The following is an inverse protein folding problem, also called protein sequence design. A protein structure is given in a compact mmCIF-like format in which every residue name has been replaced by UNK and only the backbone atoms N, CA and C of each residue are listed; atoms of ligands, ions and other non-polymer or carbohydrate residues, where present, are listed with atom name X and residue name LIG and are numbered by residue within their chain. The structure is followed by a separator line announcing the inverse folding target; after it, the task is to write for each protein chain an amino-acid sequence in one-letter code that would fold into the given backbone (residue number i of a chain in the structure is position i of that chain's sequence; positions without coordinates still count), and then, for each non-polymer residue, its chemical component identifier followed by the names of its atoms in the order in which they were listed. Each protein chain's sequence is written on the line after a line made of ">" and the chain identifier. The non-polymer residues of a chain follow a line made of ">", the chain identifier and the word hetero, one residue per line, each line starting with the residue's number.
data_IF_133612168451
#
_entry.id   IF_133612168451
#
_cell.length_a   1.000
_cell.length_b   1.000
_cell.length_c   1.000
_cell.angle_alpha   90.00
_cell.angle_beta   90.00
_cell.angle_gamma   90.00
#
_symmetry.space_group_name_H-M   'P 1'
#
loop_
_entity.id
_entity.type
_entity.pdbx_description
1 polymer ?
#
# COMPACT_ATOMS: atom_id res chain seq x y z
N UNK A 1 -9.50 6.97 -11.61
CA UNK A 1 -9.44 6.10 -10.61
C UNK A 1 -7.82 5.60 -10.45
N UNK A 2 -7.37 6.02 -9.06
CA UNK A 2 -5.83 5.22 -8.79
C UNK A 2 -5.42 3.75 -7.86
N UNK A 3 -4.39 3.05 -8.58
CA UNK A 3 -4.31 2.28 -7.82
C UNK A 3 -3.15 2.58 -6.50
N UNK A 4 -3.22 2.39 -5.76
CA UNK A 4 -2.32 2.81 -4.29
C UNK A 4 -1.28 2.03 -3.81
N UNK A 5 -1.35 0.58 -4.48
CA UNK A 5 -0.73 -0.36 -4.07
C UNK A 5 -0.26 -1.54 -5.48
N UNK A 6 0.57 -1.43 -6.03
CA UNK A 6 0.20 -2.44 -6.81
C UNK A 6 1.74 -3.26 -6.98
N UNK A 7 2.13 -4.57 -7.33
CA UNK A 7 3.85 -4.84 -7.68
C UNK A 7 3.71 -5.16 -9.58
N UNK A 8 3.80 -4.56 -9.92
CA UNK A 8 3.71 -4.63 -11.98
C UNK A 8 4.44 -5.87 -12.21
N UNK A 9 5.93 -5.71 -11.77
CA UNK A 9 6.70 -6.56 -11.67
C UNK A 9 6.42 -7.91 -11.98
N UNK A 10 5.62 -8.39 -10.76
CA UNK A 10 5.12 -9.33 -10.48
C UNK A 10 3.74 -10.01 -11.10
N UNK A 11 3.38 -9.13 -11.69
CA UNK A 11 1.84 -9.32 -12.39
C UNK A 11 2.41 -10.29 -13.71
N UNK A 12 1.18 -11.45 -14.33
CA UNK A 12 1.75 -12.03 -15.45
C UNK A 12 1.27 -11.13 -16.62
N UNK A 13 1.71 -11.39 -17.77
CA UNK A 13 1.73 -10.26 -18.93
C UNK A 13 3.05 -9.02 -18.75
N UNK A 14 2.86 -9.00 -20.34
CA UNK A 14 3.65 -7.69 -20.43
C UNK A 14 3.19 -6.32 -19.47
N UNK A 15 4.34 -5.42 -18.93
CA UNK A 15 4.09 -4.34 -18.03
C UNK A 15 3.05 -3.61 -18.75
N UNK A 16 3.52 -3.00 -20.34
CA UNK A 16 2.97 -2.10 -20.87
C UNK A 16 2.11 -2.31 -21.58
N UNK A 17 0.84 -3.82 -21.56
CA UNK A 17 0.14 -4.25 -21.77
C UNK A 17 -0.87 -3.95 -20.49
N UNK A 18 -0.28 -4.36 -19.39
CA UNK A 18 -1.14 -4.30 -18.04
C UNK A 18 -1.28 -3.20 -17.64
N UNK A 19 -0.38 -1.84 -18.05
CA UNK A 19 -0.05 -0.34 -17.60
C UNK A 19 -1.85 0.10 -18.91
N UNK A 20 -1.64 -0.46 -19.81
CA UNK A 20 -2.18 0.30 -21.36
C UNK A 20 -4.21 -0.30 -20.56
N UNK A 21 -4.22 -1.67 -20.13
CA UNK A 21 -5.43 -1.97 -19.81
C UNK A 21 -5.53 -1.21 -18.43
N UNK A 22 -5.02 -0.97 -17.73
CA UNK A 22 -5.69 -0.21 -16.66
C UNK A 22 -5.53 1.22 -16.97
N UNK A 23 -4.87 1.77 -17.70
CA UNK A 23 -5.87 2.94 -18.71
C UNK A 23 -6.93 2.99 -18.99
N UNK A 24 -7.14 1.76 -19.94
CA UNK A 24 -8.53 1.37 -20.42
C UNK A 24 -9.76 1.29 -19.73
N UNK A 25 -9.74 1.06 -18.57
CA UNK A 25 -10.24 1.13 -17.24
C UNK A 25 -10.74 2.04 -16.71
N UNK A 26 -9.89 3.29 -16.80
CA UNK A 26 -9.94 4.47 -16.11
C UNK A 26 -8.85 4.51 -14.88
N UNK A 27 -8.10 3.81 -14.96
CA UNK A 27 -6.71 4.11 -13.77
C UNK A 27 -6.05 4.25 -14.07
N UNK A 28 -6.08 6.28 -14.13
CA UNK A 28 -5.29 6.90 -14.78
C UNK A 28 -3.61 7.10 -13.83
N UNK A 29 -3.48 6.58 -12.54
CA UNK A 29 -1.98 6.22 -12.02
C UNK A 29 -2.19 4.95 -11.22
N UNK A 30 -0.83 4.45 -10.81
CA UNK A 30 -0.44 3.46 -10.12
C UNK A 30 0.36 3.70 -9.56
N UNK A 31 0.47 3.12 -7.95
CA UNK A 31 1.90 3.46 -7.48
C UNK A 31 2.43 1.54 -7.44
N UNK A 32 3.58 1.34 -8.38
CA UNK A 32 4.21 0.46 -7.94
C UNK A 32 5.06 0.33 -6.87
N UNK A 33 5.16 -1.35 -6.24
CA UNK A 33 5.73 -1.58 -4.88
C UNK A 33 7.06 -1.91 -4.94
N UNK A 34 7.75 -1.32 -4.66
CA UNK A 34 9.07 -2.33 -4.46
C UNK A 34 9.38 -3.29 -3.20
N UNK A 35 9.87 -4.45 -2.77
CA UNK A 35 10.02 -4.85 -1.99
C UNK A 35 11.35 -5.18 -0.96
N UNK A 36 12.70 -4.92 -1.51
CA UNK A 36 13.66 -4.98 -1.23
C UNK A 36 14.73 -4.68 -2.46
N UNK A 37 15.83 -4.91 -2.08
CA UNK A 37 16.90 -4.90 -3.13
C UNK A 37 16.80 -4.68 -4.56
N UNK A 38 16.55 -6.20 -4.75
CA UNK A 38 16.23 -6.93 -6.30
C UNK A 38 15.12 -6.04 -7.04
N UNK A 39 13.87 -5.69 -6.51
CA UNK A 39 12.56 -4.86 -6.91
C UNK A 39 12.51 -3.33 -6.84
N UNK A 40 13.04 -2.84 -5.52
CA UNK A 40 13.28 -1.71 -5.52
C UNK A 40 13.93 -0.77 -7.44
N UNK A 41 14.87 -1.28 -7.76
CA UNK A 41 15.63 -0.93 -8.97
C UNK A 41 13.94 -0.91 -10.03
N UNK A 42 13.96 -2.04 -10.04
CA UNK A 42 12.94 -2.19 -10.99
C UNK A 42 11.62 -1.47 -11.15
N UNK A 43 10.89 -1.27 -9.68
CA UNK A 43 9.97 -0.68 -9.32
C UNK A 43 10.27 1.07 -10.19
N UNK A 44 11.26 1.78 -9.64
CA UNK A 44 12.02 2.34 -10.37
C UNK A 44 11.77 2.81 -11.79
N UNK A 45 12.25 1.84 -12.27
CA UNK A 45 12.61 2.00 -13.91
C UNK A 45 11.08 1.77 -14.58
N UNK A 46 10.12 0.89 -14.22
CA UNK A 46 8.92 1.04 -14.48
C UNK A 46 7.95 2.34 -14.43
N UNK A 47 8.41 3.19 -13.76
CA UNK A 47 7.62 4.13 -12.96
C UNK A 47 8.39 5.59 -13.67
N UNK A 48 9.85 4.61 -14.06
CA UNK A 48 10.29 5.88 -15.03
C UNK A 48 10.45 5.75 -17.09
N UNK A 49 9.59 4.67 -17.14
CA UNK A 49 9.02 3.87 -18.49
C UNK A 49 7.86 4.54 -18.33
N UNK A 50 6.55 4.55 -17.66
CA UNK A 50 5.30 4.93 -17.83
C UNK A 50 4.79 6.28 -16.87
N UNK A 51 4.17 7.31 -17.86
CA UNK A 51 3.74 8.19 -16.72
C UNK A 51 2.66 8.20 -16.15
N UNK A 52 2.35 6.87 -16.28
CA UNK A 52 1.15 6.99 -14.91
C UNK A 52 1.48 5.95 -13.79
N UNK A 53 3.15 5.68 -14.13
CA UNK A 53 3.25 4.78 -12.69
C UNK A 53 4.02 5.77 -11.93
N UNK A 54 4.18 5.54 -10.71
CA UNK A 54 5.37 6.00 -10.18
C UNK A 54 5.79 4.90 -9.16
N UNK A 55 6.53 5.19 -8.24
CA UNK A 55 7.19 3.75 -7.41
C UNK A 55 7.10 4.49 -5.67
N UNK A 56 7.17 3.14 -4.96
CA UNK A 56 7.21 3.32 -3.65
C UNK A 56 8.84 2.48 -3.71
N UNK A 57 9.10 2.49 -2.57
CA UNK A 57 10.87 1.60 -2.54
C UNK A 57 10.98 1.39 -0.92
N UNK A 58 11.04 0.58 -0.66
CA UNK A 58 11.34 0.00 0.87
C UNK A 58 12.45 -1.90 1.02
N UNK A 59 11.96 -2.26 2.13
CA UNK A 59 12.24 -3.70 2.39
C UNK A 59 11.08 -4.47 3.23
N UNK A 60 10.05 -5.01 2.79
CA UNK A 60 9.46 -5.95 3.14
C UNK A 60 9.92 -6.94 4.63
N UNK A 61 8.72 -6.29 5.68
CA UNK A 61 9.20 -7.41 6.50
C UNK A 61 9.48 -9.15 6.46
N UNK A 62 9.07 -9.92 5.86
CA UNK A 62 9.61 -10.97 4.96
C UNK A 62 10.70 -11.13 4.46
N UNK A 63 11.79 -10.09 4.07
CA UNK A 63 12.89 -9.33 3.51
C UNK A 63 13.64 -8.74 4.37
N UNK A 64 13.50 -8.70 5.53
CA UNK A 64 14.50 -7.73 7.02
C UNK A 64 15.74 -8.60 6.97
N UNK A 65 16.14 -9.35 6.91
CA UNK A 65 16.86 -10.64 7.33
C UNK A 65 18.01 -9.55 6.40
N UNK A 66 19.26 -9.55 7.33
CA UNK A 66 20.54 -8.65 6.63
C UNK A 66 20.48 -7.12 6.55
N UNK A 67 18.89 -6.63 7.36
CA UNK A 67 18.75 -5.18 7.09
C UNK A 67 20.14 -4.33 7.22
N UNK A 68 21.16 -3.72 7.15
CA UNK A 68 21.94 -2.69 7.44
C UNK A 68 22.24 -1.69 6.51
N UNK A 69 22.96 -0.32 7.02
CA UNK A 69 22.91 0.17 6.53
C UNK A 69 23.67 1.13 5.11
N UNK A 70 24.04 -0.07 4.51
CA UNK A 70 24.00 -0.09 2.90
C UNK A 70 22.57 -0.04 2.16
N UNK A 71 22.22 -0.94 2.94
CA UNK A 71 20.34 -1.15 2.53
C UNK A 71 19.55 0.00 2.42
N UNK A 72 19.88 0.45 4.27
CA UNK A 72 19.15 2.17 3.86
C UNK A 72 19.60 3.04 3.37
N UNK A 73 21.23 2.79 3.05
CA UNK A 73 21.44 4.09 2.16
C UNK A 73 20.64 3.68 0.43
N UNK A 74 21.02 2.62 0.09
CA UNK A 74 20.20 2.32 -1.20
C UNK A 74 18.74 3.09 -1.44
N UNK A 75 18.02 2.83 -0.10
CA UNK A 75 16.58 3.28 -0.17
C UNK A 75 16.25 4.74 -0.08
N UNK A 76 17.34 5.49 0.56
CA UNK A 76 17.60 6.81 0.54
C UNK A 76 18.15 7.39 -0.84
N UNK A 77 18.87 6.38 -1.27
CA UNK A 77 19.25 7.12 -2.69
C UNK A 77 18.11 6.98 -3.79
N UNK A 78 17.07 5.86 -3.64
CA UNK A 78 16.27 5.61 -4.66
C UNK A 78 15.05 6.30 -3.77
N UNK A 79 14.79 6.64 -3.15
CA UNK A 79 14.16 7.77 -2.63
C UNK A 79 14.02 8.92 -3.10
N UNK A 80 15.34 9.42 -3.38
CA UNK A 80 15.35 10.62 -3.67
C UNK A 80 15.23 10.72 -5.05
N UNK A 81 14.73 9.58 -5.51
CA UNK A 81 14.41 9.48 -7.29
C UNK A 81 12.77 10.68 -7.74
N UNK A 82 12.70 11.40 -8.57
CA UNK A 82 11.47 12.14 -8.90
C UNK A 82 10.10 11.27 -9.24
N UNK A 83 10.31 10.44 -9.23
CA UNK A 83 9.18 9.00 -9.28
C UNK A 83 8.56 8.34 -8.64
N UNK A 84 9.73 8.30 -7.13
CA UNK A 84 9.49 7.43 -6.08
C UNK A 84 8.52 8.50 -5.41
N UNK A 85 7.56 7.77 -4.74
CA UNK A 85 6.70 9.40 -3.92
C UNK A 85 6.01 8.47 -2.68
N UNK A 86 6.80 7.56 -2.35
CA UNK A 86 6.41 7.00 -0.68
C UNK A 86 7.59 6.23 -0.93
N UNK A 87 7.70 5.54 0.68
CA UNK A 87 9.19 4.45 1.53
C UNK A 87 7.85 3.41 1.65
N UNK A 88 8.53 2.67 1.70
CA UNK A 88 7.74 1.47 1.52
C UNK A 88 8.20 0.39 0.53
N UNK A 89 7.45 -1.33 0.65
CA UNK A 89 6.60 -1.08 1.93
C UNK A 89 7.12 -1.99 2.65
N UNK A 90 6.60 -1.18 4.33
CA UNK A 90 7.61 -2.13 5.53
C UNK A 90 6.73 -1.84 6.66
N UNK A 91 7.16 -2.41 7.35
CA UNK A 91 6.41 -2.54 8.76
C UNK A 91 6.43 -4.10 9.48
N UNK A 92 5.66 -5.00 10.07
CA UNK A 92 5.30 -6.20 10.77
C UNK A 92 4.43 -7.12 10.31
N UNK A 93 4.99 -8.46 9.83
CA UNK A 93 4.47 -9.74 9.37
C UNK A 93 4.90 -10.62 10.37
N UNK A 94 3.92 -10.81 11.21
CA UNK A 94 4.22 -11.81 12.55
C UNK A 94 3.47 -13.51 12.09
N UNK A 95 2.79 -13.29 10.62
CA UNK A 95 2.23 -14.46 10.19
C UNK A 95 2.98 -15.65 9.28
N UNK A 96 3.95 -14.64 8.80
CA UNK A 96 5.13 -15.58 8.04
C UNK A 96 6.34 -15.12 9.23
N UNK A 97 7.49 -16.53 9.32
CA UNK A 97 8.75 -16.59 9.94
C UNK A 97 9.84 -16.36 8.75
N UNK A 98 10.20 -15.36 7.75
CA UNK A 98 10.48 -15.27 7.04
C UNK A 98 11.93 -15.20 7.83
N UNK A 99 11.74 -13.50 8.18
CA UNK A 99 12.66 -12.79 9.02
C UNK A 99 12.17 -12.60 10.71
N UNK A 100 13.36 -12.93 11.48
CA UNK A 100 13.36 -12.55 12.62
C UNK A 100 12.38 -10.76 13.34
N UNK A 101 11.55 -11.34 14.04
CA UNK A 101 10.92 -10.09 14.52
C UNK A 101 11.83 -8.85 14.87
N UNK A 102 12.97 -8.68 14.90
CA UNK A 102 14.04 -8.44 15.81
C UNK A 102 14.16 -7.69 14.38
N UNK A 103 14.72 -8.21 13.07
CA UNK A 103 15.36 -7.56 11.73
C UNK A 103 14.59 -7.17 11.59
N UNK A 104 12.96 -7.21 11.29
CA UNK A 104 11.93 -6.51 10.95
C UNK A 104 11.85 -5.37 11.48
N UNK A 105 11.82 -5.35 12.91
CA UNK A 105 11.59 -3.66 14.06
C UNK A 105 12.65 -2.54 13.88
N UNK A 106 13.99 -3.20 13.34
CA UNK A 106 14.59 -3.12 12.85
C UNK A 106 15.12 -1.84 11.47
N UNK A 107 14.80 -2.84 10.19
CA UNK A 107 14.70 -2.64 9.09
C UNK A 107 12.74 -1.47 8.95
N UNK A 108 11.95 -1.36 10.49
CA UNK A 108 10.84 -0.64 10.02
C UNK A 108 11.10 0.76 10.93
N UNK A 109 11.97 0.70 11.84
CA UNK A 109 12.10 1.86 12.42
C UNK A 109 13.46 2.70 11.21
N UNK A 110 14.53 2.31 10.63
CA UNK A 110 15.43 2.61 9.77
C UNK A 110 14.34 3.42 8.48
N UNK A 111 13.28 2.82 8.18
CA UNK A 111 12.43 2.96 7.34
C UNK A 111 11.77 4.27 7.46
N UNK A 112 11.19 4.70 8.93
CA UNK A 112 10.41 5.67 9.36
C UNK A 112 11.25 6.84 9.06
N UNK A 113 12.62 6.62 9.84
CA UNK A 113 13.47 7.95 9.68
C UNK A 113 13.65 8.33 8.22
N UNK A 114 14.04 7.20 7.30
CA UNK A 114 14.43 7.90 6.00
C UNK A 114 12.89 8.73 5.03
N UNK A 115 11.62 8.19 5.78
CA UNK A 115 10.49 8.36 5.29
C UNK A 115 10.54 10.32 5.73
N UNK A 116 11.02 9.99 6.81
CA UNK A 116 11.39 11.76 7.43
C UNK A 116 11.85 12.15 6.62
N UNK A 117 13.17 12.11 6.57
CA UNK A 117 14.45 12.15 5.69
C UNK A 117 14.06 12.94 4.71
N UNK A 118 13.55 12.41 3.41
CA UNK A 118 12.80 12.52 2.33
C UNK A 118 11.51 13.06 2.48
N UNK A 119 10.68 13.63 3.60
CA UNK A 119 9.56 14.44 3.19
C UNK A 119 8.58 13.28 2.63
N UNK A 120 8.61 12.13 3.03
CA UNK A 120 7.83 10.88 1.75
C UNK A 120 6.69 10.24 2.73
N UNK A 121 5.48 10.27 1.96
CA UNK A 121 4.84 8.93 2.76
C UNK A 121 5.27 7.88 2.92
N UNK A 122 4.82 6.60 4.27
CA UNK A 122 5.42 5.52 4.69
C UNK A 122 4.10 4.76 4.45
N UNK A 123 4.34 3.46 3.67
CA UNK A 123 3.29 2.45 2.97
C UNK A 123 3.48 1.35 3.98
N UNK A 124 2.95 0.72 4.89
CA UNK A 124 3.15 0.50 5.93
C UNK A 124 2.05 -1.31 5.76
N UNK A 125 2.79 -2.08 5.63
CA UNK A 125 2.71 -3.79 6.27
C UNK A 125 1.93 -4.11 7.16
N UNK A 126 0.60 -4.55 7.56
CA UNK A 126 0.67 -4.94 8.90
C UNK A 126 0.17 -6.25 8.68
N UNK A 127 0.49 -7.26 9.42
CA UNK A 127 -0.14 -9.28 8.98
C UNK A 127 0.05 -9.58 10.58
N UNK A 128 -0.88 -9.96 11.11
CA UNK A 128 -0.96 -10.96 12.48
C UNK A 128 -1.76 -12.24 12.18
N UNK A 129 -0.99 -13.48 12.97
CA UNK A 129 -1.59 -14.56 12.94
C UNK A 129 -3.25 -14.79 13.34
N UNK A 130 -4.04 -15.47 12.49
CA UNK A 130 -5.15 -15.34 12.71
C UNK A 130 -5.90 -15.36 14.26
N UNK A 131 -7.09 -13.87 15.00
CA UNK A 131 -7.26 -14.18 16.11
C UNK A 131 -5.62 -13.41 16.66
N UNK A 132 -4.95 -12.91 16.35
CA UNK A 132 -3.99 -12.26 17.12
C UNK A 132 -3.49 -10.40 16.52
N UNK A 133 -2.94 -9.63 17.28
CA UNK A 133 -3.13 -8.65 16.92
C UNK A 133 -1.54 -7.74 17.26
N UNK A 134 -0.91 -8.59 17.89
CA UNK A 134 0.65 -8.58 17.99
C UNK A 134 1.51 -7.23 17.27
N UNK A 135 1.34 -7.68 15.84
CA UNK A 135 2.13 -6.89 14.56
C UNK A 135 1.74 -5.31 14.51
N UNK A 136 0.23 -5.61 14.30
CA UNK A 136 -1.05 -4.29 14.32
C UNK A 136 -0.63 -3.24 15.52
N UNK A 137 -0.86 -4.15 16.71
CA UNK A 137 -0.14 -3.17 18.30
C UNK A 137 0.96 -2.53 18.15
N UNK A 138 1.72 -2.94 17.90
CA UNK A 138 2.97 -2.89 18.30
C UNK A 138 4.02 -1.65 16.42
N UNK A 139 2.87 -1.67 15.88
CA UNK A 139 3.26 -0.60 14.46
C UNK A 139 2.51 0.23 14.56
N UNK A 140 1.26 0.54 15.38
CA UNK A 140 0.24 1.95 16.05
C UNK A 140 1.80 2.93 16.84
N UNK A 141 1.95 1.78 18.07
CA UNK A 141 2.90 2.01 19.01
C UNK A 141 4.41 2.83 18.46
N UNK A 142 5.16 2.03 17.34
CA UNK A 142 6.05 2.77 16.33
C UNK A 142 5.90 4.03 15.91
N UNK A 143 4.87 3.76 15.43
CA UNK A 143 4.48 5.16 14.45
C UNK A 143 4.06 6.24 15.09
N UNK A 144 2.87 6.10 16.47
CA UNK A 144 3.21 7.34 17.31
C UNK A 144 4.21 7.63 17.60
N UNK A 145 4.97 6.71 18.46
CA UNK A 145 6.68 7.40 18.88
C UNK A 145 7.77 7.69 17.81
N UNK A 146 7.12 7.56 16.44
CA UNK A 146 8.51 7.98 15.63
C UNK A 146 8.09 8.55 14.16
N UNK A 147 6.62 7.99 13.98
CA UNK A 147 6.55 8.73 12.45
C UNK A 147 6.58 10.40 12.73
N UNK A 148 6.27 11.06 13.87
CA UNK A 148 6.62 12.52 13.74
C UNK A 148 5.49 13.38 12.73
N UNK A 149 4.74 13.14 12.63
CA UNK A 149 3.14 13.44 11.45
C UNK A 149 3.66 12.95 10.05
N UNK A 150 4.97 12.19 9.72
CA UNK A 150 4.69 11.58 8.22
C UNK A 150 3.30 11.48 8.10
N UNK A 151 2.86 11.35 6.58
CA UNK A 151 1.94 11.20 6.08
C UNK A 151 1.96 9.38 6.50
N UNK A 152 0.85 8.10 6.60
CA UNK A 152 0.95 7.13 7.08
C UNK A 152 -0.21 6.30 6.26
N UNK A 153 0.08 5.16 5.43
CA UNK A 153 -0.97 4.61 4.72
C UNK A 153 -0.45 3.27 5.11
N UNK A 154 -1.41 2.87 6.01
CA UNK A 154 -1.78 1.35 6.38
C UNK A 154 -2.55 0.63 5.02
N UNK A 155 -1.65 -0.03 4.12
CA UNK A 155 -2.08 -0.69 2.63
C UNK A 155 -2.93 -2.21 3.40
N UNK A 156 -3.71 -2.38 2.15
CA UNK A 156 -4.51 -3.45 2.54
C UNK A 156 -5.19 -3.80 3.80
N UNK A 157 -5.61 -2.40 4.09
CA UNK A 157 -6.01 -2.45 5.74
C UNK A 157 -6.71 -3.94 6.10
N UNK A 158 -6.20 -4.59 7.38
CA UNK A 158 -6.65 -5.60 7.87
C UNK A 158 -7.03 -6.17 9.03
N UNK A 159 -7.16 -4.54 10.03
CA UNK A 159 -7.35 -4.21 11.71
C UNK A 159 -8.85 -3.22 11.74
N UNK A 160 -10.13 -3.72 11.15
CA UNK A 160 -11.13 -3.17 11.31
C UNK A 160 -11.80 -2.85 12.36
N UNK A 161 -10.78 -3.54 13.77
CA UNK A 161 -10.78 -2.94 14.88
C UNK A 161 -10.28 -1.64 15.57
N UNK A 162 -9.30 -1.24 14.65
CA UNK A 162 -8.10 -0.31 14.41
C UNK A 162 -8.78 1.13 13.81
N UNK A 163 -9.68 0.75 12.99
CA UNK A 163 -10.25 2.01 12.26
C UNK A 163 -10.93 3.17 12.55
N UNK A 164 -11.23 3.68 13.95
CA UNK A 164 -11.11 4.88 14.59
C UNK A 164 -9.72 5.09 15.04
N UNK A 165 -8.82 4.69 15.60
CA UNK A 165 -7.33 5.06 16.04
C UNK A 165 -6.73 5.30 14.73
N UNK A 166 -6.64 4.52 13.37
CA UNK A 166 -6.40 4.90 12.43
C UNK A 166 -6.69 6.30 11.90
N UNK A 167 -7.98 6.75 12.10
CA UNK A 167 -8.89 7.57 11.64
C UNK A 167 -8.22 8.81 12.71
N UNK A 168 -8.42 8.95 14.03
CA UNK A 168 -7.80 9.92 14.74
C UNK A 168 -6.14 10.39 14.33
N UNK A 169 -5.60 9.98 13.74
CA UNK A 169 -4.14 10.06 14.00
C UNK A 169 -3.90 10.83 12.75
N UNK A 170 -5.17 10.76 11.45
CA UNK A 170 -5.14 10.63 10.35
C UNK A 170 -4.46 10.09 9.02
N UNK A 171 -4.44 8.55 9.58
CA UNK A 171 -3.79 8.16 8.58
C UNK A 171 -4.37 7.36 7.79
N UNK A 172 -4.21 7.04 6.60
CA UNK A 172 -4.90 6.64 5.10
C UNK A 172 -4.77 5.31 5.57
N UNK A 173 -6.45 4.71 5.26
CA UNK A 173 -6.16 3.39 5.30
C UNK A 173 -6.70 2.97 3.15
N UNK A 174 -5.56 1.94 2.95
CA UNK A 174 -5.97 1.29 1.36
C UNK A 174 -7.09 0.23 1.41
N UNK A 175 -7.72 -0.03 0.61
CA UNK A 175 -8.20 -1.40 0.79
C UNK A 175 -8.31 -2.18 -0.39
N UNK A 176 -8.10 -3.48 -0.29
CA UNK A 176 -7.96 -4.21 -1.42
C UNK A 176 -8.90 -5.21 -1.68
N UNK A 177 -8.57 -6.04 -2.97
CA UNK A 177 -9.72 -6.91 -3.28
C UNK A 177 -10.34 -7.51 -2.13
N UNK A 178 -9.28 -8.20 -1.67
CA UNK A 178 -9.76 -8.95 0.15
C UNK A 178 -10.84 -8.32 0.58
N UNK A 179 -11.20 -7.32 0.28
CA UNK A 179 -12.47 -6.07 1.12
C UNK A 179 -13.61 -6.76 0.26
N UNK A 180 -13.42 -7.04 -1.22
CA UNK A 180 -14.80 -7.43 -1.76
C UNK A 180 -15.51 -9.07 -1.19
N UNK A 181 -14.73 -9.46 -0.58
CA UNK A 181 -14.98 -11.16 -0.01
C UNK A 181 -16.36 -11.60 0.44
N UNK A 182 -17.25 -12.15 0.80
CA UNK A 182 -18.30 -12.75 1.27
C UNK A 182 -18.05 -12.87 2.72
N UNK A 183 -16.50 -13.38 3.26
CA UNK A 183 -15.92 -13.61 4.40
C UNK A 183 -15.30 -12.39 5.01
N UNK A 184 -15.19 -11.49 4.75
CA UNK A 184 -14.31 -9.99 4.81
C UNK A 184 -15.59 -8.82 4.75
N UNK A 185 -16.99 -8.90 5.71
CA UNK A 185 -17.58 -8.22 5.83
C UNK A 185 -17.07 -7.12 6.94
N UNK A 186 -16.35 -7.21 7.47
CA UNK A 186 -15.85 -6.41 8.33
C UNK A 186 -14.78 -5.53 8.04
N UNK A 187 -13.77 -5.65 7.14
CA UNK A 187 -12.84 -5.17 6.16
C UNK A 187 -14.10 -4.06 5.58
N UNK A 188 -15.12 -4.14 5.30
CA UNK A 188 -15.54 -3.63 4.21
C UNK A 188 -16.65 -2.30 5.34
N UNK A 189 -16.78 -2.88 6.21
CA UNK A 189 -17.89 -2.07 7.05
C UNK A 189 -16.74 -1.18 7.66
N UNK A 190 -15.51 -1.45 7.57
CA UNK A 190 -14.52 -0.51 8.25
C UNK A 190 -13.81 0.41 7.22
N UNK A 191 -14.26 0.48 5.74
CA UNK A 191 -13.85 0.92 4.60
C UNK A 191 -14.99 1.61 4.73
N UNK A 192 -16.18 1.86 5.20
CA UNK A 192 -17.86 2.92 5.28
C UNK A 192 -17.07 3.83 6.64
N UNK A 193 -16.35 3.61 7.56
CA UNK A 193 -15.83 4.59 9.04
C UNK A 193 -14.89 5.17 8.38
N UNK A 194 -13.83 4.75 7.64
CA UNK A 194 -12.62 5.75 7.40
C UNK A 194 -13.18 7.14 6.77
N UNK A 195 -12.67 8.46 7.26
CA UNK A 195 -12.67 9.87 7.25
C UNK A 195 -12.55 9.81 5.39
N UNK A 196 -13.14 10.45 4.78
CA UNK A 196 -13.75 10.70 3.12
C UNK A 196 -12.41 10.84 2.93
N UNK A 197 -11.35 12.20 3.36
CA UNK A 197 -10.47 12.26 3.22
C UNK A 197 -8.77 11.40 3.62
N UNK A 198 -9.07 10.42 4.11
CA UNK A 198 -8.22 9.33 4.14
C UNK A 198 -8.12 7.97 3.64
N UNK A 199 -9.42 7.54 2.62
CA UNK A 199 -9.77 6.41 1.94
C UNK A 199 -8.81 6.47 0.79
N UNK A 200 -8.55 5.31 0.26
CA UNK A 200 -7.29 4.90 -0.63
C UNK A 200 -8.48 3.44 -1.24
N UNK A 201 -8.27 3.10 -2.36
CA UNK A 201 -7.74 1.81 -2.39
C UNK A 201 -6.91 0.85 -3.19
N UNK A 202 -6.61 -0.03 -3.60
CA UNK A 202 -5.65 -0.79 -4.63
C UNK A 202 -5.77 -2.00 -5.10
N UNK A 203 -5.13 -2.44 -5.72
CA UNK A 203 -5.22 -3.95 -5.91
C UNK A 203 -4.28 -4.87 -5.39
N UNK A 204 -3.09 -4.55 -4.91
CA UNK A 204 -2.34 -5.44 -4.29
C UNK A 204 -1.87 -6.36 -5.28
N UNK A 205 -2.11 -6.23 -6.71
CA UNK A 205 -1.70 -7.01 -7.30
C UNK A 205 -0.27 -7.52 -7.44
N UNK A 206 -0.08 -8.96 -7.97
CA UNK A 206 -1.31 -10.14 -8.21
C UNK A 206 -1.83 -10.67 -7.63
N UNK A 207 -1.66 -10.20 -6.33
CA UNK A 207 -2.60 -11.06 -5.11
C UNK A 207 -3.70 -10.47 -5.08
N UNK A 208 -4.88 -11.19 -4.22
CA UNK A 208 -5.91 -10.79 -3.59
C UNK A 208 -7.11 -10.02 -4.54
N UNK A 209 -7.05 -10.66 -5.76
CA UNK A 209 -8.29 -10.53 -6.60
C UNK A 209 -9.86 -10.23 -6.00
N UNK A 210 -9.71 -9.04 -6.65
CA UNK A 210 -11.76 -9.09 -6.09
C UNK A 210 -12.29 -9.79 -6.43
N UNK A 211 -13.23 -9.84 -5.49
CA UNK A 211 -14.64 -11.45 -5.85
C UNK A 211 -15.43 -11.66 -7.34
N UNK A 212 -15.53 -10.81 -8.16
CA UNK A 212 -15.87 -10.49 -9.37
C UNK A 212 -15.04 -11.13 -10.19
N UNK A 213 -13.74 -11.70 -10.05
CA UNK A 213 -12.60 -11.81 -10.61
C UNK A 213 -12.03 -12.71 -9.99
N UNK A 214 -12.54 -13.59 -8.89
CA UNK A 214 -11.52 -14.70 -8.20
C UNK A 214 -11.55 -15.63 -9.16
N UNK A 215 -10.20 -15.93 -9.02
CA UNK A 215 -9.68 -17.31 -9.72
C UNK A 215 -8.82 -16.60 -11.01
N UNK A 216 -8.83 -15.90 -11.25
CA UNK A 216 -7.68 -15.08 -12.26
C UNK A 216 -6.99 -13.88 -11.16
N UNK A 217 -5.43 -14.19 -12.04
CA UNK A 217 -4.53 -13.16 -11.75
C UNK A 217 -4.94 -11.66 -11.70
N UNK A 218 -4.60 -11.25 -9.87
CA UNK A 218 -5.17 -9.66 -10.39
C UNK A 218 -4.31 -8.83 -11.36
N UNK A 219 -4.66 -7.60 -11.27
CA UNK A 219 -4.03 -6.79 -12.46
C UNK A 219 -4.38 -5.04 -11.87
N UNK A 220 -3.65 -4.36 -12.31
CA UNK A 220 -4.32 -3.35 -11.97
C UNK A 220 -5.67 -2.65 -12.24
N UNK A 221 -5.83 -2.86 -13.73
CA UNK A 221 -7.43 -2.62 -14.21
C UNK A 221 -8.64 -3.03 -13.14
N UNK A 222 -8.04 -4.38 -12.13
CA UNK A 222 -9.26 -4.66 -11.10
C UNK A 222 -9.48 -3.79 -10.06
N UNK A 223 -8.63 -2.80 -10.12
CA UNK A 223 -8.87 -1.95 -8.60
C UNK A 223 -10.15 -1.04 -8.46
N UNK A 224 -10.80 -1.35 -10.13
CA UNK A 224 -12.49 -0.53 -10.25
C UNK A 224 -13.29 -1.32 -9.60
N UNK A 225 -13.20 -2.74 -8.90
CA UNK A 225 -14.27 -3.64 -8.94
C UNK A 225 -14.03 -3.60 -7.33
N UNK A 226 -12.57 -2.96 -6.83
CA UNK A 226 -12.63 -2.96 -5.24
C UNK A 226 -13.41 -1.62 -5.02
N UNK A 227 -13.38 -0.57 -5.67
CA UNK A 227 -13.32 0.67 -5.49
C UNK A 227 -15.39 0.24 -5.80
N UNK A 228 -16.13 0.05 -6.91
CA UNK A 228 -17.31 -0.30 -6.13
C UNK A 228 -18.43 -0.56 -5.35
N UNK A 229 -17.39 -1.69 -4.59
CA UNK A 229 -17.85 -2.74 -3.27
C UNK A 229 -17.58 -1.08 -2.50
N UNK A 230 -16.72 -0.34 -2.24
CA UNK A 230 -16.27 0.53 -1.43
C UNK A 230 -17.59 1.61 -1.67
N UNK A 231 -17.94 2.26 -2.97
CA UNK A 231 -18.47 2.93 -2.86
C UNK A 231 -19.90 2.24 -2.02
N UNK A 232 -20.43 1.15 -3.21
CA UNK A 232 -21.72 0.86 -1.95
C UNK A 232 -21.49 0.58 -0.89
N UNK A 233 -20.73 0.25 -0.34
CA UNK A 233 -20.69 0.30 1.43
C UNK A 233 -20.66 1.79 2.05
N UNK A 234 -20.72 2.53 1.44
CA UNK A 234 -20.12 3.85 1.87
C UNK A 234 -21.51 4.57 1.30
N UNK A 235 -22.42 4.07 0.48
CA UNK A 235 -23.53 4.75 0.15
C UNK A 235 -23.61 5.64 -0.88
N UNK A 236 -22.12 5.59 -1.46
CA UNK A 236 -22.10 7.13 -2.80
C UNK A 236 -21.71 6.25 -3.73
N UNK A 237 -21.81 6.99 -4.71
CA UNK A 237 -21.32 6.41 -6.56
C UNK A 237 -20.19 6.17 -6.83
N UNK A 238 -19.90 5.39 -7.47
CA UNK A 238 -18.38 5.46 -8.20
C UNK A 238 -17.75 6.16 -8.21
N UNK A 239 -18.14 7.21 -9.07
CA UNK A 239 -17.77 8.45 -9.49
C UNK A 239 -17.37 9.52 -8.53
N UNK A 240 -18.21 9.19 -7.30
CA UNK A 240 -17.78 10.41 -6.16
C UNK A 240 -16.58 9.82 -5.64
N UNK A 241 -16.61 8.19 -5.17
CA UNK A 241 -15.51 7.53 -5.17
C UNK A 241 -14.34 7.81 -5.47
N UNK A 242 -14.40 7.79 -6.83
CA UNK A 242 -13.14 7.86 -7.85
C UNK A 242 -12.96 9.24 -7.54
N UNK A 243 -13.37 10.43 -7.48
CA UNK A 243 -12.96 11.85 -7.06
C UNK A 243 -12.63 11.91 -5.60
N UNK A 244 -12.65 11.40 -4.51
CA UNK A 244 -12.35 11.35 -3.38
C UNK A 244 -11.12 10.86 -3.33
N UNK A 245 -10.63 9.40 -4.02
CA UNK A 245 -9.68 8.79 -3.88
C UNK A 245 -8.57 9.40 -4.80
N UNK A 246 -8.63 10.27 -5.93
CA UNK A 246 -8.14 10.78 -6.98
C UNK A 246 -7.61 12.01 -5.72
N UNK A 247 -8.14 12.72 -5.22
CA UNK A 247 -7.90 13.65 -4.52
C UNK A 247 -7.01 13.48 -2.96
N UNK A 248 -7.47 12.58 -2.68
CA UNK A 248 -6.51 11.84 -1.29
C UNK A 248 -5.20 11.08 -2.00
N UNK A 249 -4.87 10.69 -2.96
CA UNK A 249 -3.74 10.47 -3.88
C UNK A 249 -3.22 11.70 -4.24
N UNK A 250 -3.70 12.57 -4.79
CA UNK A 250 -3.45 13.62 -5.35
C UNK A 250 -2.70 14.49 -4.06
N UNK A 251 -3.30 14.67 -2.85
CA UNK A 251 -2.48 15.54 -1.26
C UNK A 251 -1.67 14.61 -1.17
N UNK A 252 -1.50 13.08 -1.25
CA UNK A 252 -0.63 12.24 -0.33
C UNK A 252 0.30 12.18 -1.27
N UNK A 253 0.32 11.72 -2.75
CA UNK A 253 1.42 11.44 -3.31
C UNK A 253 2.25 12.76 -3.83
N UNK A 254 1.29 14.05 -4.59
CA UNK A 254 2.20 14.77 -5.21
C UNK A 254 1.93 14.59 -6.40
N UNK A 255 1.25 14.03 -7.38
CA UNK A 255 0.85 13.29 -8.30
C UNK A 255 0.01 14.05 -9.58
#
# INVERSE_FOLDING_TARGET
>A
MIDSHTHLFLCDGGEDELVAAALEDGVQRMLTIGMGAESNPVAVASAERHEAVFASVGRHPNDASGFDEEAAAEIRRLGAHEKVRAIGETGLDFYRDTAAPEDQRRAFAAQIEIARELDLPIVIHARDPEGETAATDEIFDTLDAQAGGQPVILHCFSAPHRVGDAAERGWYCSFAGNATYPSAKELLFAAAKVPEDRILVETDAPYLAPQPMRGKRNQPAFVVETARAVAEVRGVSYEELERTVEANARTLFGW
#
